data_IF_871403331955
#
_entry.id   IF_871403331955
#
_cell.length_a   1.000
_cell.length_b   1.000
_cell.length_c   1.000
_cell.angle_alpha   90.00
_cell.angle_beta   90.00
_cell.angle_gamma   90.00
#
_symmetry.space_group_name_H-M   'P 1'
#
loop_
_entity.id
_entity.type
_entity.pdbx_description
1 polymer ?
#
# COMPACT_ATOMS: atom_id res chain seq x y z
N UNK A 1 -17.92 4.40 16.69
CA UNK A 1 -17.16 4.89 17.32
C UNK A 1 -16.70 4.42 15.74
N UNK A 2 -16.28 5.85 15.37
CA UNK A 2 -14.72 5.45 14.48
C UNK A 2 -13.53 4.94 14.66
N UNK A 3 -12.89 3.69 14.60
CA UNK A 3 -11.75 3.38 15.37
C UNK A 3 -10.71 4.01 14.90
N UNK A 4 -9.14 3.60 15.36
CA UNK A 4 -8.22 4.98 15.08
C UNK A 4 -7.38 4.23 13.77
N UNK A 5 -7.13 5.57 12.97
CA UNK A 5 -6.56 6.08 11.75
C UNK A 5 -5.56 5.74 12.07
N UNK A 6 -4.63 5.17 10.94
CA UNK A 6 -3.31 5.23 10.90
C UNK A 6 -2.53 5.77 9.63
N UNK A 7 -1.98 6.02 9.38
CA UNK A 7 -0.78 6.52 8.13
C UNK A 7 0.67 5.65 7.78
N UNK A 8 1.01 5.12 7.18
CA UNK A 8 2.42 4.52 6.68
C UNK A 8 2.97 4.92 5.10
N UNK A 9 4.03 5.37 5.12
CA UNK A 9 4.40 5.20 3.79
C UNK A 9 5.69 4.76 3.63
N UNK A 10 5.80 3.91 3.02
CA UNK A 10 6.77 2.86 2.41
C UNK A 10 7.09 3.25 1.42
N UNK A 11 9.07 3.37 1.40
CA UNK A 11 9.27 3.57 0.24
C UNK A 11 10.41 2.40 0.07
N UNK A 12 10.37 2.30 -1.03
CA UNK A 12 10.83 0.78 -1.63
C UNK A 12 11.42 1.01 -3.24
N UNK A 13 12.19 -0.38 -3.57
CA UNK A 13 12.92 -0.12 -4.67
C UNK A 13 12.14 -1.42 -5.70
N UNK A 14 12.13 -1.56 -6.96
CA UNK A 14 11.76 -2.91 -7.65
C UNK A 14 13.29 -3.49 -7.40
N UNK A 15 12.98 -4.63 -7.08
CA UNK A 15 13.94 -5.62 -7.45
C UNK A 15 14.72 -5.56 -8.67
N UNK A 16 13.37 -5.98 -9.67
CA UNK A 16 13.72 -6.45 -11.54
C UNK A 16 12.28 -5.48 -11.94
N UNK A 17 13.25 -5.16 -12.98
CA UNK A 17 11.90 -4.52 -13.68
C UNK A 17 10.72 -5.83 -14.46
N UNK A 18 10.84 -7.16 -14.32
CA UNK A 18 9.94 -8.00 -15.06
C UNK A 18 9.20 -7.92 -13.29
N UNK A 19 9.57 -7.18 -12.42
CA UNK A 19 8.90 -7.42 -10.84
C UNK A 19 7.69 -6.25 -10.66
N UNK A 20 7.57 -5.34 -12.28
CA UNK A 20 6.83 -4.46 -12.46
C UNK A 20 5.34 -4.46 -12.13
N UNK A 21 5.48 -5.69 -13.60
CA UNK A 21 4.07 -6.13 -14.26
C UNK A 21 3.31 -7.12 -12.96
N UNK A 22 4.38 -7.84 -12.00
CA UNK A 22 3.87 -8.39 -11.12
C UNK A 22 3.42 -8.29 -9.86
N UNK A 23 3.30 -6.93 -9.50
CA UNK A 23 3.73 -5.90 -8.19
C UNK A 23 2.16 -5.70 -8.67
N UNK A 24 2.08 -4.45 -10.31
CA UNK A 24 0.76 -4.23 -10.80
C UNK A 24 0.01 -5.02 -10.52
N UNK A 25 0.03 -6.65 -10.89
CA UNK A 25 -0.92 -7.54 -11.31
C UNK A 25 -1.37 -8.12 -9.72
N UNK A 26 -0.74 -8.12 -8.51
CA UNK A 26 -0.33 -8.34 -7.39
C UNK A 26 -1.34 -7.33 -6.52
N UNK A 27 -1.53 -5.90 -6.90
CA UNK A 27 -1.91 -4.87 -6.37
C UNK A 27 -3.18 -4.66 -6.95
N UNK A 28 -3.33 -5.12 -8.14
CA UNK A 28 -4.50 -5.09 -9.14
C UNK A 28 -5.41 -6.02 -8.35
N UNK A 29 -5.14 -7.43 -8.26
CA UNK A 29 -5.56 -8.80 -7.72
C UNK A 29 -6.19 -8.22 -6.06
N UNK A 30 -5.79 -7.80 -5.55
CA UNK A 30 -5.89 -7.63 -4.00
C UNK A 30 -7.36 -6.05 -3.87
N UNK A 31 -7.14 -5.07 -4.56
CA UNK A 31 -7.58 -4.07 -4.37
C UNK A 31 -8.55 -3.79 -5.66
N UNK A 32 -9.62 -3.04 -5.24
CA UNK A 32 -10.93 -2.61 -6.67
C UNK A 32 -9.97 -0.79 -7.17
N UNK A 33 -9.67 -1.00 -8.66
CA UNK A 33 -8.79 -0.42 -8.80
C UNK A 33 -10.07 0.38 -9.65
N UNK A 34 -9.99 1.83 -9.41
CA UNK A 34 -10.38 2.94 -10.16
C UNK A 34 -9.18 3.18 -10.85
N UNK A 35 -9.39 3.17 -12.07
CA UNK A 35 -8.01 3.61 -13.06
C UNK A 35 -7.83 4.97 -13.06
N UNK A 36 -8.08 5.85 -12.72
CA UNK A 36 -8.45 7.49 -13.36
C UNK A 36 -7.18 8.02 -13.17
N UNK A 37 -5.92 7.95 -12.17
CA UNK A 37 -5.00 8.48 -11.52
C UNK A 37 -3.81 7.84 -10.69
N UNK A 38 -3.61 6.12 -11.29
CA UNK A 38 -2.51 5.45 -10.99
C UNK A 38 -2.59 5.12 -9.33
N UNK A 39 -3.69 5.74 -8.89
CA UNK A 39 -4.03 5.57 -7.63
C UNK A 39 -4.85 4.62 -7.19
N UNK A 40 -4.38 3.43 -6.43
CA UNK A 40 -5.82 2.30 -5.96
C UNK A 40 -5.78 2.52 -4.80
N UNK A 41 -7.74 1.42 -4.46
CA UNK A 41 -7.88 2.23 -3.44
C UNK A 41 -8.37 1.04 -3.05
N UNK A 42 -8.75 0.34 -1.71
CA UNK A 42 -9.04 -0.90 -1.40
C UNK A 42 -11.08 0.24 -0.55
N UNK A 43 -12.08 -0.67 -0.87
CA UNK A 43 -13.24 -0.16 -0.17
C UNK A 43 -13.50 -1.68 -0.09
N UNK A 44 -13.04 -1.99 1.59
CA UNK A 44 -13.57 -3.11 2.00
C UNK A 44 -14.72 -2.85 2.86
N UNK A 45 -15.97 -3.04 3.33
CA UNK A 45 -17.23 -2.51 3.59
C UNK A 45 -17.33 -2.35 5.06
N UNK A 46 -16.39 -2.76 6.04
CA UNK A 46 -16.42 -2.63 7.45
C UNK A 46 -15.03 -1.86 8.38
N UNK A 47 -14.61 -1.47 7.35
CA UNK A 47 -13.33 -0.77 7.94
C UNK A 47 -12.47 -0.20 6.70
N UNK A 48 -12.05 1.03 6.30
CA UNK A 48 -11.77 1.75 5.23
C UNK A 48 -9.99 1.52 5.00
N UNK A 49 -9.65 0.74 4.00
CA UNK A 49 -8.04 0.71 3.81
C UNK A 49 -7.77 1.29 2.45
N UNK A 50 -7.36 2.85 2.29
CA UNK A 50 -6.58 3.03 1.09
C UNK A 50 -4.90 3.28 1.01
N UNK A 51 -5.03 2.88 0.00
CA UNK A 51 -3.67 2.17 -0.21
C UNK A 51 -2.93 2.72 -1.39
N UNK A 52 -1.99 3.99 -1.95
CA UNK A 52 -2.05 4.47 -2.92
C UNK A 52 -0.43 4.14 -3.65
N UNK A 53 -0.16 2.96 -4.30
CA UNK A 53 1.13 2.58 -5.05
C UNK A 53 1.46 3.30 -6.11
N UNK A 54 2.81 4.60 -6.09
CA UNK A 54 3.66 5.13 -7.08
C UNK A 54 4.72 4.48 -7.56
N UNK A 55 4.43 4.08 -8.66
CA UNK A 55 5.99 3.56 -9.18
C UNK A 55 6.63 5.23 -10.25
N UNK A 56 7.65 5.39 -9.57
CA UNK A 56 8.49 6.79 -10.22
C UNK A 56 9.50 5.86 -11.26
N UNK A 57 9.69 6.64 -12.24
CA UNK A 57 10.59 6.20 -13.67
C UNK A 57 11.41 5.53 -13.50
N UNK A 58 12.47 5.97 -11.82
CA UNK A 58 14.00 6.18 -11.57
C UNK A 58 13.37 4.36 -11.09
N UNK A 59 12.52 3.82 -10.81
CA UNK A 59 12.49 2.26 -9.89
C UNK A 59 11.97 2.54 -8.58
N UNK A 60 12.05 3.91 -8.16
CA UNK A 60 11.09 3.64 -6.72
C UNK A 60 10.03 3.61 -6.84
N UNK A 61 9.56 2.70 -5.56
CA UNK A 61 8.02 2.58 -5.69
C UNK A 61 7.79 3.46 -4.14
N UNK A 62 6.70 4.56 -4.18
CA UNK A 62 6.13 4.76 -3.08
C UNK A 62 4.83 4.16 -2.52
N UNK A 63 4.75 3.37 -1.37
CA UNK A 63 3.22 2.98 -1.02
C UNK A 63 2.79 3.70 0.13
N UNK A 64 1.54 4.34 0.00
CA UNK A 64 1.09 5.06 1.33
C UNK A 64 -0.22 4.07 2.03
N UNK A 65 -0.24 3.87 3.11
CA UNK A 65 -1.51 2.63 3.48
C UNK A 65 -2.41 3.82 4.56
N UNK A 66 -3.37 3.82 3.97
CA UNK A 66 -3.97 4.49 5.36
C UNK A 66 -5.10 3.17 5.95
N UNK A 67 -5.04 3.15 6.97
CA UNK A 67 -5.63 1.76 7.66
C UNK A 67 -6.86 2.54 8.62
N UNK A 68 -7.34 1.12 9.44
CA UNK A 68 -8.37 1.34 11.05
C UNK A 68 -7.57 0.31 11.33
N UNK A 69 -7.42 0.98 12.80
CA UNK A 69 -6.41 -0.40 13.88
C UNK A 69 -7.14 -1.68 13.38
N UNK A 70 -8.30 -2.16 13.27
CA UNK A 70 -9.28 -3.77 13.27
C UNK A 70 -8.30 -4.16 11.69
N UNK A 71 -7.60 -3.35 11.28
CA UNK A 71 -6.92 -3.97 9.85
C UNK A 71 -5.20 -4.12 10.13
N UNK A 72 -5.05 -3.51 11.38
CA UNK A 72 -3.21 -3.78 11.52
C UNK A 72 -2.46 -5.27 11.05
N UNK A 73 -3.25 -6.14 11.49
CA UNK A 73 -2.74 -7.40 11.07
C UNK A 73 -2.50 -7.65 9.59
N UNK A 74 -3.42 -7.28 8.54
CA UNK A 74 -3.72 -7.63 7.30
C UNK A 74 -3.11 -6.77 7.03
N UNK A 75 -2.41 -5.44 7.39
CA UNK A 75 -1.54 -4.19 7.05
C UNK A 75 -0.13 -5.26 7.07
N UNK A 76 0.26 -5.50 7.91
CA UNK A 76 1.75 -6.24 8.07
C UNK A 76 1.91 -7.06 7.03
N UNK A 77 0.66 -8.31 6.88
CA UNK A 77 0.85 -8.90 6.01
C UNK A 77 1.04 -8.60 4.71
N UNK A 78 0.06 -7.80 4.07
CA UNK A 78 0.62 -7.37 2.84
C UNK A 78 2.00 -6.64 3.22
N UNK A 79 2.24 -6.00 4.00
CA UNK A 79 3.76 -4.94 3.74
C UNK A 79 4.92 -6.76 3.55
N UNK A 80 4.31 -7.65 4.18
CA UNK A 80 5.60 -9.24 4.23
C UNK A 80 5.65 -9.46 2.49
N UNK A 81 4.38 -9.46 1.75
CA UNK A 81 3.76 -9.76 1.03
C UNK A 81 4.62 -9.02 -0.18
N UNK A 82 4.88 -7.61 -0.15
CA UNK A 82 5.41 -6.79 -0.92
C UNK A 82 6.66 -7.22 -0.98
N UNK A 83 7.75 -7.62 -0.04
CA UNK A 83 8.74 -8.15 -0.23
C UNK A 83 9.47 -8.68 -1.20
N UNK A 84 8.91 -9.63 -1.70
CA UNK A 84 8.81 -10.56 -2.85
C UNK A 84 8.95 -9.76 -3.81
N UNK A 85 8.63 -8.28 -4.36
CA UNK A 85 8.78 -7.22 -5.42
C UNK A 85 9.31 -6.33 -5.37
N UNK A 86 10.01 -6.02 -4.22
CA UNK A 86 10.52 -4.68 -3.65
C UNK A 86 11.30 -5.05 -2.62
N UNK A 87 12.94 -3.90 -2.78
CA UNK A 87 13.34 -3.94 -1.50
C UNK A 87 13.24 -2.85 -1.01
N UNK A 88 12.73 -3.14 0.64
CA UNK A 88 11.89 -1.81 1.32
C UNK A 88 12.72 -0.96 2.00
N UNK A 89 13.00 0.24 1.78
CA UNK A 89 13.96 0.46 2.57
C UNK A 89 13.73 1.28 4.01
N UNK A 90 12.58 1.96 4.04
CA UNK A 90 12.07 2.79 4.96
C UNK A 90 10.56 2.35 5.06
N UNK A 91 9.98 2.75 6.06
CA UNK A 91 9.12 2.65 6.51
C UNK A 91 8.46 3.26 7.63
N UNK A 92 7.45 4.36 7.53
CA UNK A 92 7.29 5.72 8.72
C UNK A 92 6.01 5.56 8.25
N UNK A 93 5.51 5.55 9.84
CA UNK A 93 4.07 6.20 10.30
C UNK A 93 3.58 7.50 10.15
N UNK A 94 2.99 7.74 9.16
CA UNK A 94 2.85 9.33 8.69
C UNK A 94 2.45 9.57 9.69
N UNK A 95 0.83 9.37 10.70
CA UNK A 95 0.46 9.81 11.58
C UNK A 95 -0.60 8.64 12.12
N UNK A 96 -0.74 9.36 13.33
CA UNK A 96 -2.06 8.66 13.85
C UNK A 96 -3.09 9.57 13.27
N UNK A 97 -3.81 9.50 12.09
CA UNK A 97 -4.92 10.24 11.98
C UNK A 97 -5.91 10.63 12.64
N UNK A 98 -6.07 11.84 13.20
CA UNK A 98 -6.62 12.25 14.49
C UNK A 98 -8.00 12.17 14.00
N UNK A 99 -8.81 11.25 14.40
CA UNK A 99 -10.69 11.36 14.30
C UNK A 99 -11.00 12.05 15.10
#
# INVERSE_FOLDING_TARGET
>A
MFGKKYGLVLEAELISEENEEKLKTFIEGKFDVQKQTGVYYIKRDDSIVVLNCVIKHDGTVIVIVSFTQHNLAWVVEFIEELTAYLHIKKVELAKELLG
#
